data_IF_314010126343
#
_entry.id   IF_314010126343
#
_cell.length_a   1.000
_cell.length_b   1.000
_cell.length_c   1.000
_cell.angle_alpha   90.00
_cell.angle_beta   90.00
_cell.angle_gamma   90.00
#
_symmetry.space_group_name_H-M   'P 1'
#
loop_
_entity.id
_entity.type
_entity.pdbx_description
1 polymer ?
#
# COMPACT_ATOMS: atom_id res chain seq x y z
N UNK A 1 6.12 40.34 12.30
CA UNK A 1 6.53 39.33 12.64
C UNK A 1 4.97 38.54 12.14
N UNK A 2 4.51 37.92 11.16
CA UNK A 2 2.99 37.15 11.91
C UNK A 2 3.60 35.73 12.17
N UNK A 3 2.50 35.53 13.18
CA UNK A 3 2.76 34.04 13.71
C UNK A 3 2.60 32.60 12.72
N UNK A 4 3.37 32.12 12.40
CA UNK A 4 3.97 30.71 11.55
C UNK A 4 2.89 30.18 12.14
N UNK A 5 1.86 28.99 11.31
CA UNK A 5 0.99 28.58 12.27
C UNK A 5 1.90 27.09 12.32
N UNK A 6 1.43 27.26 13.92
CA UNK A 6 1.75 25.93 14.81
C UNK A 6 1.38 24.56 14.22
N UNK A 7 1.82 23.80 12.83
CA UNK A 7 1.53 22.71 13.14
C UNK A 7 1.71 21.96 13.56
N UNK A 8 0.70 20.90 14.91
CA UNK A 8 0.41 20.70 16.12
C UNK A 8 0.22 18.94 15.26
N UNK A 9 1.37 18.18 15.49
CA UNK A 9 0.68 16.39 14.82
C UNK A 9 0.31 16.01 16.17
N UNK A 10 -0.44 15.17 16.09
CA UNK A 10 -0.88 14.08 16.85
C UNK A 10 -0.08 12.52 16.26
N UNK A 11 1.57 13.07 16.72
CA UNK A 11 2.21 11.27 16.60
C UNK A 11 1.79 10.26 16.19
N UNK A 12 1.03 10.04 18.15
CA UNK A 12 0.02 8.50 18.11
C UNK A 12 -0.59 8.32 17.41
N UNK A 13 -1.78 8.95 16.73
CA UNK A 13 -2.89 9.11 16.41
C UNK A 13 -2.06 8.32 14.73
N UNK A 14 -0.95 8.99 14.07
CA UNK A 14 -0.66 9.38 12.63
C UNK A 14 0.27 7.61 12.82
N UNK A 15 0.87 7.18 13.68
CA UNK A 15 1.72 6.15 14.44
C UNK A 15 0.84 4.99 14.31
N UNK A 16 -0.33 4.86 14.96
CA UNK A 16 -1.69 3.79 14.82
C UNK A 16 -2.40 3.85 13.51
N UNK A 17 -2.72 5.34 12.87
CA UNK A 17 -3.15 5.05 11.43
C UNK A 17 -2.07 4.48 10.50
N UNK A 18 -0.81 4.57 10.49
CA UNK A 18 0.15 4.17 9.96
C UNK A 18 0.36 2.03 9.64
N UNK A 19 0.37 1.93 11.22
CA UNK A 19 -0.06 0.90 11.43
C UNK A 19 -0.88 -0.36 11.07
N UNK A 20 -1.89 0.17 11.34
CA UNK A 20 -3.64 -0.07 10.93
C UNK A 20 -3.93 0.03 9.20
N UNK A 21 -3.21 0.67 8.33
CA UNK A 21 -2.88 0.74 7.59
C UNK A 21 -1.76 -0.19 6.69
N UNK A 22 -0.82 -0.39 7.25
CA UNK A 22 0.33 -1.70 6.69
C UNK A 22 -0.38 -2.97 7.47
N UNK A 23 -1.35 -3.36 8.10
CA UNK A 23 -1.90 -4.30 8.37
C UNK A 23 -3.21 -4.58 7.42
N UNK A 24 -3.72 -3.43 7.10
CA UNK A 24 -4.82 -3.97 6.10
C UNK A 24 -4.42 -4.59 4.48
N UNK A 25 -3.11 -3.79 4.27
CA UNK A 25 -2.02 -4.41 3.37
C UNK A 25 -1.61 -5.63 3.04
N UNK A 26 -0.90 -6.02 3.96
CA UNK A 26 -0.86 -7.31 4.79
C UNK A 26 -2.53 -8.14 4.09
N UNK A 27 -3.64 -8.13 5.25
CA UNK A 27 -4.26 -8.65 5.24
C UNK A 27 -4.58 -9.20 3.83
N UNK A 28 -5.26 -7.85 2.25
CA UNK A 28 -5.36 -7.69 1.41
C UNK A 28 -4.14 -8.33 0.38
N UNK A 29 -2.95 -8.51 0.92
CA UNK A 29 -2.37 -9.03 0.07
C UNK A 29 -2.59 -10.33 0.08
N UNK A 30 -2.86 -11.58 1.50
CA UNK A 30 -2.98 -12.82 1.62
C UNK A 30 -4.39 -12.78 0.94
N UNK A 31 -5.38 -12.45 0.79
CA UNK A 31 -6.61 -12.36 0.09
C UNK A 31 -6.82 -12.43 -1.00
N UNK A 32 -5.77 -11.72 -1.85
CA UNK A 32 -5.76 -11.21 -2.84
C UNK A 32 -4.60 -12.40 -3.60
N UNK A 33 -3.90 -13.14 -2.84
CA UNK A 33 -2.96 -13.80 -3.81
C UNK A 33 -3.71 -15.29 -3.58
N UNK A 34 -4.78 -15.67 -2.75
CA UNK A 34 -6.05 -16.60 -2.33
C UNK A 34 -6.64 -16.00 -4.00
N UNK A 35 -7.56 -15.51 -4.17
CA UNK A 35 -8.38 -14.56 -5.76
C UNK A 35 -7.68 -14.93 -6.67
N UNK A 36 -5.90 -14.90 -7.02
CA UNK A 36 -5.32 -14.69 -7.86
C UNK A 36 -4.93 -16.28 -8.56
N UNK A 37 -4.92 -17.51 -7.49
CA UNK A 37 -4.73 -18.39 -7.63
C UNK A 37 -6.35 -19.34 -8.40
N UNK A 38 -7.69 -18.61 -7.55
CA UNK A 38 -8.67 -19.10 -7.98
C UNK A 38 -8.71 -18.91 -9.72
N UNK A 39 -9.03 -17.33 -9.83
CA UNK A 39 -8.81 -16.81 -11.22
C UNK A 39 -8.35 -17.68 -12.10
N UNK A 40 -6.75 -18.47 -11.85
CA UNK A 40 -6.06 -19.23 -12.76
C UNK A 40 -6.33 -20.54 -12.85
N UNK A 41 -7.17 -20.73 -11.86
CA UNK A 41 -7.53 -22.47 -12.13
C UNK A 41 -9.16 -22.18 -12.72
N UNK A 42 -9.56 -21.10 -12.66
CA UNK A 42 -10.96 -21.01 -13.99
C UNK A 42 -10.77 -20.71 -15.13
N UNK A 43 -9.21 -20.28 -15.62
CA UNK A 43 -8.87 -19.94 -16.36
C UNK A 43 -8.05 -21.31 -17.49
N UNK A 44 -8.34 -22.36 -16.30
CA UNK A 44 -7.37 -23.34 -16.98
C UNK A 44 -7.96 -23.99 -18.18
N UNK A 45 -8.74 -23.90 -18.81
CA UNK A 45 -9.24 -24.09 -19.92
C UNK A 45 -8.89 -23.89 -21.46
N UNK A 46 -8.12 -22.96 -21.39
CA UNK A 46 -7.04 -22.38 -22.70
C UNK A 46 -5.78 -23.47 -21.86
N UNK A 47 -5.60 -24.51 -22.92
CA UNK A 47 -4.57 -25.41 -22.22
C UNK A 47 -3.22 -24.54 -23.15
N UNK A 48 -1.97 -25.19 -22.22
CA UNK A 48 -0.59 -24.51 -22.21
C UNK A 48 0.11 -24.75 -23.84
N UNK A 49 -0.58 -25.53 -24.10
CA UNK A 49 -0.05 -25.93 -25.68
C UNK A 49 0.25 -24.97 -26.56
N UNK A 50 0.43 -25.22 -27.61
CA UNK A 50 1.24 -23.79 -28.84
C UNK A 50 -0.17 -23.69 -29.40
N UNK A 51 -1.58 -24.13 -29.20
CA UNK A 51 -2.76 -22.95 -29.55
C UNK A 51 -3.31 -22.29 -28.58
N UNK A 52 -3.26 -22.55 -26.97
CA UNK A 52 -3.89 -22.03 -26.27
C UNK A 52 -2.43 -20.73 -26.03
N UNK A 53 -0.88 -20.76 -26.47
CA UNK A 53 -0.48 -19.95 -26.43
C UNK A 53 -1.01 -18.87 -27.58
N UNK A 54 -1.10 -19.35 -28.65
CA UNK A 54 -1.23 -18.18 -29.42
C UNK A 54 -2.72 -17.53 -29.43
N UNK A 55 -3.63 -18.61 -28.70
CA UNK A 55 -5.09 -17.27 -28.27
C UNK A 55 -4.77 -16.69 -27.10
N UNK A 56 -4.14 -17.19 -26.43
CA UNK A 56 -3.56 -15.64 -25.41
C UNK A 56 -3.08 -14.38 -26.02
N UNK A 57 -2.41 -14.55 -27.05
CA UNK A 57 -2.18 -13.89 -27.67
C UNK A 57 -2.83 -12.22 -28.28
N UNK A 58 -4.16 -13.37 -28.41
CA UNK A 58 -5.41 -12.38 -28.79
C UNK A 58 -6.55 -12.23 -27.66
N UNK A 59 -6.58 -13.45 -27.11
CA UNK A 59 -7.32 -13.11 -25.82
C UNK A 59 -7.07 -12.59 -24.83
N UNK A 60 -7.69 -11.10 -24.08
CA UNK A 60 -7.55 -10.57 -23.05
C UNK A 60 -8.29 -11.10 -21.90
N UNK A 61 -7.89 -12.18 -20.92
CA UNK A 61 -9.03 -12.32 -20.09
C UNK A 61 -9.93 -11.25 -19.35
N UNK A 62 -10.91 -10.96 -19.29
CA UNK A 62 -11.82 -10.37 -18.18
C UNK A 62 -11.59 -10.28 -16.77
N UNK A 63 -10.75 -11.20 -16.10
CA UNK A 63 -9.88 -11.07 -15.10
C UNK A 63 -8.53 -9.83 -14.93
N UNK A 64 -7.94 -9.54 -16.39
CA UNK A 64 -7.02 -9.08 -16.48
C UNK A 64 -7.62 -7.11 -15.41
N UNK A 65 -8.05 -6.52 -16.43
CA UNK A 65 -8.74 -5.83 -15.49
C UNK A 65 -8.76 -5.78 -14.42
N UNK A 66 -9.38 -6.88 -13.45
CA UNK A 66 -9.65 -7.06 -11.87
C UNK A 66 -7.85 -6.85 -11.43
N UNK A 67 -7.12 -7.66 -12.39
CA UNK A 67 -5.58 -7.89 -11.55
C UNK A 67 -4.96 -6.70 -12.03
N UNK A 68 -5.26 -5.91 -13.01
CA UNK A 68 -4.55 -4.44 -13.08
C UNK A 68 -4.99 -3.54 -12.16
N UNK A 69 -5.78 -3.67 -11.35
CA UNK A 69 -6.88 -3.03 -10.12
C UNK A 69 -6.14 -3.00 -9.38
N UNK A 70 -6.29 -4.79 -8.71
CA UNK A 70 -6.03 -5.34 -7.68
C UNK A 70 -5.05 -5.13 -7.26
N UNK A 71 -4.23 -5.91 -7.98
CA UNK A 71 -2.23 -6.22 -7.92
C UNK A 71 -1.84 -4.87 -6.77
N UNK A 72 -1.83 -3.65 -7.54
CA UNK A 72 -0.96 -2.65 -6.42
C UNK A 72 -1.51 -2.09 -5.00
N UNK A 73 -2.96 -2.85 -4.65
CA UNK A 73 -3.79 -2.26 -3.75
C UNK A 73 -2.91 -2.91 -2.15
N UNK A 74 -2.31 -4.15 -1.95
CA UNK A 74 -1.68 -4.41 -0.99
C UNK A 74 -0.51 -3.69 -0.98
N UNK A 75 0.31 -3.36 -1.47
CA UNK A 75 1.69 -2.24 -2.06
C UNK A 75 1.13 -0.95 -1.08
N UNK A 76 0.30 -0.32 -1.61
CA UNK A 76 -0.35 0.87 -1.70
C UNK A 76 -0.36 1.09 -0.44
N UNK A 77 -1.14 0.41 0.36
CA UNK A 77 -1.50 0.28 1.58
C UNK A 77 -0.26 0.08 2.79
N UNK A 78 0.59 -0.87 1.70
CA UNK A 78 2.12 -0.97 2.88
C UNK A 78 2.69 0.19 2.93
N UNK A 79 2.78 0.85 1.88
CA UNK A 79 3.49 2.53 1.05
C UNK A 79 3.05 3.48 2.21
N UNK A 80 1.80 3.90 2.56
CA UNK A 80 0.89 4.66 2.91
C UNK A 80 1.47 4.79 4.48
N UNK A 81 1.20 3.17 5.47
CA UNK A 81 1.73 2.89 6.56
C UNK A 81 3.12 3.60 6.81
N UNK A 82 4.22 2.86 5.91
CA UNK A 82 5.52 3.87 5.79
C UNK A 82 5.84 5.06 5.87
N UNK A 83 4.71 5.95 4.67
CA UNK A 83 4.96 7.01 4.84
C UNK A 83 4.34 7.44 6.41
N UNK A 84 3.38 7.32 6.70
CA UNK A 84 2.85 7.85 8.02
C UNK A 84 4.14 7.29 9.36
N UNK A 85 4.83 6.29 9.41
CA UNK A 85 6.10 6.36 9.91
C UNK A 85 6.96 7.73 9.84
N UNK A 86 7.18 7.58 8.29
CA UNK A 86 8.27 8.67 8.33
C UNK A 86 7.84 9.54 8.79
N UNK A 87 6.89 10.34 8.31
CA UNK A 87 6.27 11.65 8.94
C UNK A 87 6.29 11.60 10.51
N UNK A 88 5.86 10.91 11.34
CA UNK A 88 6.07 10.90 12.90
C UNK A 88 7.12 10.95 13.32
N UNK A 89 8.48 10.37 12.77
CA UNK A 89 9.65 10.43 13.27
C UNK A 89 10.18 11.78 12.75
N UNK A 90 10.35 12.27 11.64
CA UNK A 90 10.65 13.50 11.12
C UNK A 90 9.85 14.57 11.81
N UNK A 91 9.02 14.91 12.13
CA UNK A 91 8.32 15.88 13.34
C UNK A 91 8.75 15.38 14.46
N UNK A 92 8.82 14.26 15.11
CA UNK A 92 9.20 13.95 16.64
C UNK A 92 10.86 14.56 16.43
N UNK A 93 11.32 14.33 15.21
CA UNK A 93 13.05 14.58 15.23
C UNK A 93 12.87 16.27 15.30
N UNK A 94 11.83 16.86 14.32
CA UNK A 94 12.04 18.48 14.35
C UNK A 94 11.67 19.19 15.89
N UNK A 95 10.52 18.85 16.47
CA UNK A 95 10.06 19.37 17.83
C UNK A 95 11.20 19.17 18.69
N UNK A 96 11.87 17.92 18.80
CA UNK A 96 13.68 17.55 19.48
C UNK A 96 14.37 18.78 19.37
N UNK A 97 14.71 19.29 18.16
CA UNK A 97 15.57 20.23 17.71
C UNK A 97 15.16 21.10 17.66
N UNK A 98 13.71 21.45 17.66
CA UNK A 98 13.45 23.47 18.23
C UNK A 98 13.18 23.08 19.79
N UNK A 99 13.11 21.76 20.95
CA UNK A 99 12.83 22.50 21.54
C UNK A 99 14.25 22.87 22.81
N UNK A 100 15.13 22.02 21.94
CA UNK A 100 16.74 22.26 22.07
C UNK A 100 17.49 23.87 22.15
N UNK A 101 16.70 24.55 21.33
CA UNK A 101 17.22 25.78 20.93
C UNK A 101 16.24 26.41 22.23
N UNK A 102 15.92 26.51 22.98
CA UNK A 102 15.44 27.19 24.52
C UNK A 102 16.37 27.14 25.27
N UNK A 103 17.04 28.04 25.94
CA UNK A 103 17.98 27.99 27.08
C UNK A 103 16.60 27.71 28.45
N UNK A 104 17.06 26.46 29.14
CA UNK A 104 16.53 26.23 30.45
C UNK A 104 16.25 27.39 31.31
#
# INVERSE_FOLDING_TARGET
>A
MAPHPRIQMDIETIERVGAHLTTIGRALGIDWTAFRQRIATGESGIGTGVLGARYRVEYTPPADAIRRVADPLPGRFGDLGRAATLSAQSYSAGDKIAADQFPR
#
